data_IF_656736653162
#
_entry.id   IF_656736653162
#
_cell.length_a   1.000
_cell.length_b   1.000
_cell.length_c   1.000
_cell.angle_alpha   90.00
_cell.angle_beta   90.00
_cell.angle_gamma   90.00
#
_symmetry.space_group_name_H-M   'P 1'
#
loop_
_entity.id
_entity.type
_entity.pdbx_description
1 polymer ?
#
# COMPACT_ATOMS: atom_id res chain seq x y z
N UNK A 1 -12.52 23.23 -12.04
CA UNK A 1 -11.29 22.58 -13.35
C UNK A 1 -9.88 23.67 -13.08
N UNK A 2 -9.02 23.79 -12.39
CA UNK A 2 -8.21 24.28 -11.82
C UNK A 2 -6.69 24.37 -13.38
N UNK A 3 -6.07 25.51 -13.38
CA UNK A 3 -4.77 25.34 -14.58
C UNK A 3 -3.61 24.06 -13.90
N UNK A 4 -4.18 23.12 -14.21
CA UNK A 4 -3.26 21.70 -13.78
C UNK A 4 -3.24 20.85 -15.02
N UNK A 5 -1.89 20.59 -15.36
CA UNK A 5 -1.52 19.43 -16.02
C UNK A 5 -2.24 18.26 -15.86
N UNK A 6 -2.92 17.70 -16.53
CA UNK A 6 -3.51 15.89 -16.68
C UNK A 6 -2.33 15.21 -17.11
N UNK A 7 -1.48 14.32 -16.37
CA UNK A 7 -0.45 13.19 -16.85
C UNK A 7 -1.52 11.82 -17.24
N UNK A 8 -1.47 11.43 -17.97
CA UNK A 8 -2.33 9.92 -18.48
C UNK A 8 -0.82 8.77 -18.46
N UNK A 9 -0.90 8.22 -17.30
CA UNK A 9 0.46 6.97 -17.62
C UNK A 9 -0.27 5.90 -18.49
N UNK A 10 0.53 5.47 -19.93
CA UNK A 10 0.43 4.08 -20.44
C UNK A 10 0.57 3.02 -19.62
N UNK A 11 -0.56 2.19 -19.90
CA UNK A 11 -0.30 0.72 -19.88
C UNK A 11 0.93 -0.29 -19.79
N UNK A 12 1.70 0.57 -21.21
CA UNK A 12 2.50 -0.29 -21.54
C UNK A 12 4.31 0.36 -20.70
N UNK A 13 3.96 1.80 -19.74
CA UNK A 13 4.97 2.14 -19.23
C UNK A 13 5.39 0.82 -18.43
N UNK A 14 6.71 0.65 -18.43
CA UNK A 14 7.34 -0.11 -17.82
C UNK A 14 7.12 -1.64 -18.08
N UNK A 15 7.80 -2.87 -16.67
CA UNK A 15 7.57 -4.07 -17.15
C UNK A 15 7.04 -4.91 -16.23
N UNK A 16 6.23 -5.69 -15.91
CA UNK A 16 6.14 -6.46 -15.37
C UNK A 16 6.95 -7.76 -14.81
N UNK A 17 7.31 -7.70 -13.91
CA UNK A 17 8.22 -8.70 -13.24
C UNK A 17 7.95 -9.47 -12.41
N UNK A 18 7.49 -11.25 -12.25
CA UNK A 18 7.22 -11.84 -11.06
C UNK A 18 8.05 -13.32 -10.91
N UNK A 19 7.81 -13.09 -9.23
CA UNK A 19 8.54 -14.56 -9.04
C UNK A 19 8.69 -15.86 -9.36
N UNK A 20 9.41 -16.38 -9.98
CA UNK A 20 9.14 -18.52 -10.02
C UNK A 20 7.72 -18.79 -9.17
N UNK A 21 7.16 -18.38 -8.19
CA UNK A 21 6.15 -18.66 -7.22
C UNK A 21 5.29 -17.73 -7.27
N UNK A 22 5.58 -16.52 -7.35
CA UNK A 22 4.09 -15.37 -8.05
C UNK A 22 4.25 -14.92 -6.42
N UNK A 23 5.27 -15.27 -5.64
CA UNK A 23 4.97 -14.62 -4.22
C UNK A 23 5.37 -12.95 -4.43
N UNK A 24 6.16 -12.47 -5.34
CA UNK A 24 6.41 -11.26 -5.42
C UNK A 24 6.27 -10.89 -6.75
N UNK A 25 5.48 -9.42 -6.89
CA UNK A 25 5.42 -9.05 -8.46
C UNK A 25 5.52 -7.63 -8.30
N UNK A 26 6.31 -7.28 -9.17
CA UNK A 26 6.55 -5.75 -9.61
C UNK A 26 5.57 -5.16 -10.78
N UNK A 27 4.85 -4.46 -10.59
CA UNK A 27 3.65 -3.67 -11.58
C UNK A 27 4.55 -2.33 -12.08
N UNK A 28 3.89 -1.71 -12.90
CA UNK A 28 4.21 -0.54 -13.29
C UNK A 28 3.25 -0.24 -12.89
N UNK A 29 2.63 1.34 -12.61
CA UNK A 29 2.14 2.63 -12.17
C UNK A 29 0.60 2.43 -13.15
N UNK A 30 1.40 2.32 -14.28
CA UNK A 30 0.04 1.87 -15.39
C UNK A 30 -0.44 1.04 -15.66
N UNK A 31 -0.90 -0.12 -14.64
CA UNK A 31 -1.43 -0.98 -15.40
C UNK A 31 -2.68 -1.24 -14.33
N UNK A 32 -3.97 -1.47 -14.64
CA UNK A 32 -4.92 -1.73 -13.53
C UNK A 32 -4.66 -2.94 -12.50
N UNK A 33 -5.30 -2.64 -11.59
CA UNK A 33 -5.42 -4.09 -10.70
C UNK A 33 -5.79 -5.39 -10.90
N UNK A 34 -6.95 -5.14 -12.11
CA UNK A 34 -7.65 -6.45 -12.76
C UNK A 34 -6.14 -6.87 -13.85
N UNK A 35 -5.62 -6.30 -14.62
CA UNK A 35 -4.49 -6.75 -15.52
C UNK A 35 -3.57 -7.50 -14.55
N UNK A 36 -3.07 -6.75 -13.19
CA UNK A 36 -2.74 -7.21 -12.52
C UNK A 36 -2.86 -8.65 -12.14
N UNK A 37 -4.16 -9.03 -11.68
CA UNK A 37 -4.64 -9.93 -11.22
C UNK A 37 -4.55 -11.20 -12.68
N UNK A 38 -4.92 -10.97 -13.55
CA UNK A 38 -4.52 -11.68 -14.68
C UNK A 38 -2.95 -12.09 -14.98
N UNK A 39 -1.63 -11.14 -14.55
CA UNK A 39 -0.81 -11.66 -14.63
C UNK A 39 -0.40 -12.65 -13.77
N UNK A 40 -1.15 -12.46 -12.29
CA UNK A 40 -1.00 -13.32 -11.07
C UNK A 40 -1.88 -14.97 -11.33
N UNK A 41 -2.98 -14.59 -12.01
CA UNK A 41 -3.71 -15.88 -12.19
C UNK A 41 -2.85 -17.30 -12.66
N UNK A 42 -1.97 -17.54 -13.44
CA UNK A 42 -1.56 -18.76 -13.34
C UNK A 42 -0.86 -18.76 -12.30
N UNK A 43 -0.18 -18.31 -11.53
CA UNK A 43 0.63 -18.91 -10.39
C UNK A 43 -0.28 -18.84 -8.94
N UNK A 44 -1.90 -18.93 -9.29
CA UNK A 44 -2.89 -19.32 -8.68
C UNK A 44 -2.82 -18.18 -7.15
N UNK A 45 -2.04 -16.74 -7.84
CA UNK A 45 -2.09 -15.44 -6.70
C UNK A 45 -2.88 -14.35 -7.43
N UNK A 46 -2.97 -13.90 -6.69
CA UNK A 46 -3.75 -12.26 -6.82
C UNK A 46 -3.10 -10.60 -5.66
N UNK A 47 -3.10 -9.64 -6.22
CA UNK A 47 -2.90 -8.43 -5.70
C UNK A 47 -3.68 -8.76 -4.28
N UNK A 48 -3.08 -8.48 -3.29
CA UNK A 48 -3.73 -8.01 -1.35
C UNK A 48 -4.80 -6.69 -1.74
N UNK A 49 -4.54 -5.65 -2.13
CA UNK A 49 -5.27 -4.57 -2.18
C UNK A 49 -6.75 -4.82 -2.93
N UNK A 50 -7.73 -5.05 -2.97
CA UNK A 50 -8.61 -5.10 -3.77
C UNK A 50 -9.66 -4.75 -3.88
N UNK A 51 -10.08 -2.87 -4.46
CA UNK A 51 -10.75 -1.90 -3.82
C UNK A 51 -11.32 -2.38 -5.44
N UNK A 52 -13.04 -2.03 -4.90
CA UNK A 52 -14.39 -2.02 -5.49
C UNK A 52 -13.90 -1.73 -7.48
N UNK A 53 -12.88 -0.41 -7.13
CA UNK A 53 -13.07 -0.24 -8.85
C UNK A 53 -11.51 -0.48 -9.24
N UNK A 54 -11.76 -1.58 -8.97
CA UNK A 54 -10.19 -2.59 -9.45
C UNK A 54 -9.94 -2.39 -10.50
N UNK A 55 -10.98 -2.60 -11.67
CA UNK A 55 -10.85 -3.02 -12.91
C UNK A 55 -10.40 -1.65 -13.76
N UNK A 56 -10.55 -0.70 -12.94
CA UNK A 56 -10.58 0.91 -13.97
C UNK A 56 -9.09 1.29 -12.84
N UNK A 57 -8.96 1.49 -11.54
CA UNK A 57 -8.02 1.95 -10.52
C UNK A 57 -6.78 1.63 -10.69
N UNK A 58 -5.72 2.26 -11.41
CA UNK A 58 -4.16 1.72 -11.76
C UNK A 58 -3.81 1.93 -10.19
N UNK A 59 -2.48 0.53 -10.49
CA UNK A 59 -1.23 0.13 -9.61
C UNK A 59 -0.85 1.72 -8.43
N UNK A 60 -0.68 2.76 -9.48
CA UNK A 60 0.09 3.94 -8.38
C UNK A 60 -1.03 4.93 -7.77
N UNK A 61 -2.24 4.71 -8.21
CA UNK A 61 -3.19 5.12 -7.42
C UNK A 61 -3.69 4.09 -6.59
N UNK A 62 -4.05 2.75 -6.51
CA UNK A 62 -4.01 1.72 -5.75
C UNK A 62 -3.16 2.08 -4.58
N UNK A 63 -2.17 1.89 -4.58
CA UNK A 63 -0.84 2.29 -3.12
C UNK A 63 -1.05 3.86 -2.84
N UNK A 64 -1.46 4.62 -3.93
CA UNK A 64 -1.01 5.88 -3.28
C UNK A 64 -2.55 6.38 -2.59
N UNK A 65 -3.57 5.80 -2.50
CA UNK A 65 -4.89 5.89 -1.95
C UNK A 65 -4.86 4.79 -0.58
N UNK A 66 -3.80 3.89 -0.19
CA UNK A 66 -3.74 2.62 0.58
C UNK A 66 -4.94 1.93 0.35
N UNK A 67 -5.29 1.56 -0.64
CA UNK A 67 -6.45 0.88 -1.22
C UNK A 67 -6.09 -0.48 -0.30
N UNK A 68 -7.17 -0.78 0.28
CA UNK A 68 -7.58 -1.97 0.62
C UNK A 68 -8.52 -2.98 -0.18
N UNK A 69 -9.49 -3.23 0.34
CA UNK A 69 -10.81 -4.56 -0.65
C UNK A 69 -12.05 -4.91 0.55
N UNK A 70 -13.04 -5.21 0.23
CA UNK A 70 -14.24 -5.88 1.21
C UNK A 70 -13.66 -6.85 1.98
N UNK A 71 -12.89 -7.69 1.40
CA UNK A 71 -12.35 -9.35 1.76
C UNK A 71 -11.66 -9.78 2.71
N UNK A 72 -10.66 -8.48 2.67
CA UNK A 72 -9.18 -8.68 3.52
C UNK A 72 -9.46 -7.51 4.63
N UNK A 73 -10.28 -6.39 4.86
CA UNK A 73 -9.82 -5.71 6.04
C UNK A 73 -8.63 -4.90 5.51
N UNK A 74 -7.91 -4.86 6.73
CA UNK A 74 -6.50 -4.37 6.66
C UNK A 74 -5.08 -5.10 7.02
N UNK A 75 -5.65 -6.31 7.05
CA UNK A 75 -4.49 -7.37 6.76
C UNK A 75 -4.07 -7.31 5.54
N UNK A 76 -4.62 -7.21 4.11
CA UNK A 76 -3.91 -7.10 2.96
C UNK A 76 -4.46 -5.96 2.00
N UNK A 77 -4.01 -4.59 2.51
CA UNK A 77 -4.24 -3.77 2.15
C UNK A 77 -2.52 -3.19 1.62
N UNK A 78 -2.35 -2.08 0.82
CA UNK A 78 -1.59 -1.44 0.24
C UNK A 78 -0.59 -1.88 0.62
N UNK A 79 -0.17 -0.74 1.87
CA UNK A 79 0.57 -0.70 3.41
C UNK A 79 0.98 -1.75 3.55
N UNK A 80 0.51 -3.13 3.95
CA UNK A 80 0.92 -3.89 4.33
C UNK A 80 1.57 -4.85 3.31
N UNK A 81 1.33 -4.86 1.92
CA UNK A 81 2.08 -5.74 0.86
C UNK A 81 2.86 -5.37 0.17
N UNK A 82 2.89 -3.85 0.36
CA UNK A 82 3.90 -3.25 -0.71
C UNK A 82 5.71 -3.73 -0.30
N UNK A 83 6.64 -4.21 -0.52
CA UNK A 83 7.68 -4.38 -0.72
C UNK A 83 8.51 -3.75 -0.95
N UNK A 84 8.91 -3.01 -2.10
CA UNK A 84 9.83 -2.36 -2.81
C UNK A 84 8.90 -0.89 -3.60
N UNK A 85 9.44 -0.03 -4.08
CA UNK A 85 8.81 1.16 -4.62
C UNK A 85 9.94 1.74 -5.45
N UNK A 86 9.60 2.42 -6.86
CA UNK A 86 10.32 3.04 -7.64
C UNK A 86 9.54 4.14 -7.53
N UNK A 87 10.12 5.55 -6.80
CA UNK A 87 9.76 6.61 -7.09
C UNK A 87 10.66 7.61 -7.65
N UNK A 88 9.83 8.92 -7.86
CA UNK A 88 10.21 10.27 -8.72
C UNK A 88 10.31 11.26 -7.61
N UNK A 89 10.57 11.76 -7.25
CA UNK A 89 10.53 13.25 -6.59
C UNK A 89 10.25 14.41 -7.07
N UNK A 90 9.71 15.43 -6.76
CA UNK A 90 9.32 16.83 -7.57
C UNK A 90 10.66 17.83 -7.43
N UNK A 91 11.91 17.06 -7.09
CA UNK A 91 12.89 17.95 -7.56
C UNK A 91 13.71 17.09 -8.91
N UNK A 92 13.06 15.81 -9.27
CA UNK A 92 13.60 14.62 -9.91
C UNK A 92 14.71 13.93 -10.07
N UNK A 93 14.74 13.74 -8.85
CA UNK A 93 15.36 12.65 -7.72
C UNK A 93 14.62 11.40 -7.57
N UNK A 94 15.49 10.18 -8.23
CA UNK A 94 14.60 8.92 -8.30
C UNK A 94 15.08 7.94 -7.67
N UNK A 95 14.37 7.17 -6.65
CA UNK A 95 14.70 6.22 -5.54
C UNK A 95 14.24 4.53 -5.69
N UNK A 96 14.75 3.53 -6.25
CA UNK A 96 13.95 2.64 -6.38
C UNK A 96 14.74 1.78 -4.74
N UNK A 97 13.52 1.39 -3.75
CA UNK A 97 14.15 1.49 -2.50
C UNK A 97 14.61 -0.19 -2.40
N UNK A 98 14.76 -0.94 -3.56
CA UNK A 98 15.28 -2.39 -3.86
C UNK A 98 16.51 -2.69 -4.25
N UNK A 99 16.88 -1.31 -4.60
CA UNK A 99 18.51 -1.26 -5.55
C UNK A 99 19.37 -1.07 -4.03
N UNK A 100 20.41 -1.16 -3.80
CA UNK A 100 21.33 -0.63 -2.73
C UNK A 100 22.15 0.60 -3.30
N UNK A 101 22.16 0.59 -4.49
CA UNK A 101 22.83 1.71 -5.65
C UNK A 101 22.32 2.52 -5.53
N UNK A 102 20.91 2.26 -5.98
CA UNK A 102 19.77 3.61 -5.69
C UNK A 102 19.62 4.34 -4.26
N UNK A 103 19.70 3.30 -3.62
CA UNK A 103 19.70 4.05 -2.38
C UNK A 103 20.90 4.39 -2.04
N UNK A 104 21.97 4.64 -1.82
CA UNK A 104 23.16 5.09 -1.92
C UNK A 104 23.57 6.01 -2.55
N UNK A 105 22.86 6.83 -3.96
CA UNK A 105 22.71 7.74 -5.02
C UNK A 105 21.91 8.63 -4.48
N UNK A 106 20.59 8.07 -3.95
CA UNK A 106 19.65 9.18 -3.16
C UNK A 106 20.22 9.52 -2.08
N UNK A 107 21.01 8.74 -1.20
CA UNK A 107 21.49 9.26 0.31
C UNK A 107 22.55 10.42 0.00
N UNK A 108 22.80 10.39 -0.97
CA UNK A 108 24.77 11.47 -1.04
C UNK A 108 23.55 12.77 -1.57
N UNK A 109 22.56 13.03 -2.00
CA UNK A 109 21.63 14.15 -2.87
C UNK A 109 20.69 14.69 -1.45
N UNK A 110 20.03 13.52 -1.00
CA UNK A 110 18.77 13.64 0.20
C UNK A 110 18.91 12.85 1.62
N UNK A 111 20.42 13.26 2.37
CA UNK A 111 20.77 12.74 3.49
C UNK A 111 19.91 13.63 4.72
N UNK A 112 19.98 14.84 4.08
CA UNK A 112 19.16 15.59 4.91
C UNK A 112 17.53 15.49 5.28
N UNK A 113 17.13 15.02 4.34
CA UNK A 113 15.95 14.04 4.00
C UNK A 113 15.20 12.78 5.17
N UNK A 114 16.23 12.44 4.85
CA UNK A 114 16.42 10.64 5.72
C UNK A 114 16.77 11.21 7.09
N UNK A 115 17.56 12.07 7.40
CA UNK A 115 18.07 12.49 8.82
C UNK A 115 16.89 13.16 9.44
N UNK A 116 16.46 13.58 8.58
CA UNK A 116 14.77 14.27 9.63
C UNK A 116 13.72 12.96 9.50
N UNK A 117 13.45 11.84 8.68
CA UNK A 117 12.40 11.24 9.37
C UNK A 117 13.14 10.36 10.47
N UNK A 118 14.53 10.21 10.66
CA UNK A 118 14.56 9.73 11.92
C UNK A 118 15.19 10.42 12.55
N UNK A 119 15.09 11.95 12.69
CA UNK A 119 14.88 12.51 13.99
C UNK A 119 13.03 12.19 14.34
N UNK A 120 12.75 12.62 13.48
CA UNK A 120 11.11 12.65 13.51
C UNK A 120 10.43 11.22 14.01
N UNK A 121 10.94 10.40 13.79
CA UNK A 121 10.77 9.00 14.75
C UNK A 121 11.26 8.89 15.97
N UNK A 122 12.06 9.61 16.40
CA UNK A 122 12.66 9.75 17.40
C UNK A 122 12.20 10.27 18.42
N UNK A 123 11.70 11.17 17.90
CA UNK A 123 10.47 12.38 18.52
C UNK A 123 8.83 11.44 18.80
N UNK A 124 8.61 11.17 17.61
CA UNK A 124 7.68 9.93 18.53
C UNK A 124 7.72 9.05 19.44
N UNK A 125 8.92 8.12 18.95
CA UNK A 125 9.54 6.99 20.12
C UNK A 125 9.14 8.03 21.72
N UNK A 126 9.91 8.91 22.16
CA UNK A 126 10.22 9.83 22.99
C UNK A 126 8.70 10.43 23.73
N UNK A 127 7.47 10.33 22.85
CA UNK A 127 6.62 10.99 23.43
C UNK A 127 5.57 9.81 23.17
N UNK A 128 5.35 9.01 24.06
CA UNK A 128 4.46 7.94 24.65
C UNK A 128 2.79 8.68 24.10
N UNK A 129 2.47 9.46 24.11
CA UNK A 129 1.05 10.13 23.95
C UNK A 129 0.42 9.84 22.71
N UNK A 130 1.76 10.48 21.75
CA UNK A 130 1.81 10.47 20.36
C UNK A 130 1.70 9.14 19.73
N UNK A 131 2.74 7.87 20.50
CA UNK A 131 2.93 6.89 20.22
C UNK A 131 1.37 6.17 19.97
N UNK A 132 0.84 6.14 21.62
CA UNK A 132 -0.58 5.50 21.61
C UNK A 132 -1.70 6.13 20.39
N UNK A 133 -1.73 7.72 20.29
CA UNK A 133 -2.63 7.88 19.35
C UNK A 133 -2.39 7.45 17.97
N UNK A 134 -1.19 7.23 17.67
CA UNK A 134 -0.79 6.56 16.21
C UNK A 134 -1.49 5.04 16.19
N UNK A 135 -1.07 3.73 17.25
CA UNK A 135 -1.10 3.00 17.55
C UNK A 135 -2.84 2.41 17.52
N UNK A 136 -3.79 3.79 17.79
CA UNK A 136 -4.98 3.03 17.88
C UNK A 136 -6.13 3.66 17.04
N UNK A 137 -4.69 4.69 15.99
CA UNK A 137 -5.26 5.21 14.90
C UNK A 137 -5.39 4.14 13.77
N UNK A 138 -3.85 3.19 13.79
CA UNK A 138 -3.77 2.05 12.59
C UNK A 138 -4.55 0.97 13.19
N UNK A 139 -4.75 0.70 14.15
CA UNK A 139 -5.76 -0.62 14.28
C UNK A 139 -7.20 -0.73 13.28
N UNK A 140 -7.16 0.78 12.85
CA UNK A 140 -8.38 0.42 12.13
C UNK A 140 -8.18 1.15 10.35
N UNK A 141 -9.22 0.59 9.96
CA UNK A 141 -9.36 1.06 8.27
C UNK A 141 -8.73 2.59 8.16
N UNK A 142 -7.73 2.56 7.67
CA UNK A 142 -7.42 4.10 7.73
C UNK A 142 -6.84 4.37 5.91
N UNK A 143 -7.44 5.49 5.26
CA UNK A 143 -7.01 5.82 3.96
C UNK A 143 -7.46 7.57 4.14
N UNK A 144 -6.88 8.01 5.24
CA UNK A 144 -6.77 9.46 5.19
C UNK A 144 -5.51 10.00 5.57
N UNK A 145 -4.56 10.65 5.19
CA UNK A 145 -3.79 11.43 5.38
C UNK A 145 -2.68 9.85 5.76
N UNK A 146 -1.27 10.51 5.64
CA UNK A 146 -0.14 9.88 5.39
C UNK A 146 -0.06 8.72 6.25
N UNK A 147 0.76 7.63 6.17
CA UNK A 147 1.05 6.38 7.05
C UNK A 147 1.89 6.73 8.22
N UNK A 148 1.76 7.28 9.02
CA UNK A 148 1.96 7.72 10.21
C UNK A 148 3.01 5.89 10.81
N UNK A 149 2.03 5.31 11.09
CA UNK A 149 2.55 3.88 11.50
C UNK A 149 3.55 3.49 11.12
N UNK A 150 4.32 3.73 10.14
CA UNK A 150 5.71 3.88 9.36
C UNK A 150 6.81 4.27 10.12
N UNK A 151 6.67 5.51 10.92
CA UNK A 151 7.55 5.23 12.32
C UNK A 151 7.45 4.70 13.11
N UNK A 152 6.71 4.05 13.24
CA UNK A 152 6.76 2.68 14.32
C UNK A 152 6.88 1.39 14.04
N UNK A 153 6.20 1.04 12.69
CA UNK A 153 6.62 -0.16 11.99
C UNK A 153 8.39 -0.64 11.74
N UNK A 154 8.82 0.68 11.18
CA UNK A 154 9.98 0.54 10.38
C UNK A 154 11.23 1.05 11.20
N UNK A 155 12.52 0.88 10.86
CA UNK A 155 13.61 1.47 11.64
C UNK A 155 14.48 2.07 10.27
N UNK A 156 14.73 1.33 9.32
CA UNK A 156 15.28 1.64 7.93
C UNK A 156 14.25 3.07 7.42
N UNK A 157 15.09 3.79 7.06
CA UNK A 157 14.75 5.42 6.68
C UNK A 157 14.02 5.15 5.72
N UNK A 158 14.22 4.46 4.47
CA UNK A 158 13.68 4.18 3.27
C UNK A 158 12.43 3.11 3.47
N UNK A 159 12.22 2.42 4.36
CA UNK A 159 10.91 1.86 3.89
C UNK A 159 10.34 2.64 4.79
N UNK A 160 10.36 3.70 6.16
CA UNK A 160 9.42 4.69 6.41
C UNK A 160 9.49 5.35 5.21
N UNK A 161 9.87 5.62 4.07
CA UNK A 161 9.64 6.94 2.70
C UNK A 161 9.05 6.15 2.13
N UNK A 162 9.03 4.68 2.14
CA UNK A 162 8.29 3.97 1.09
C UNK A 162 6.94 3.84 1.18
N UNK A 163 6.68 3.56 3.06
CA UNK A 163 5.19 3.95 3.67
C UNK A 163 4.54 4.84 3.70
N UNK A 164 5.46 6.02 3.79
CA UNK A 164 4.67 7.39 3.75
C UNK A 164 3.88 7.39 1.95
N UNK A 165 4.67 6.80 1.44
CA UNK A 165 4.25 7.25 -0.26
C UNK A 165 2.98 6.32 -0.45
N UNK A 166 3.00 5.18 0.17
CA UNK A 166 1.52 4.89 0.50
C UNK A 166 0.47 5.65 1.18
N UNK A 167 -1.11 5.91 0.61
CA UNK A 167 -1.63 6.80 0.96
C UNK A 167 -1.44 8.38 1.36
N UNK A 168 -0.36 8.72 0.36
CA UNK A 168 0.01 10.08 0.55
C UNK A 168 -0.80 11.09 -0.88
N UNK A 169 -1.63 10.09 -1.75
CA UNK A 169 -2.43 10.50 -2.85
C UNK A 169 -1.31 11.31 -3.66
N UNK A 170 -0.35 10.95 -3.92
CA UNK A 170 0.57 11.48 -4.75
C UNK A 170 0.78 12.92 -4.63
N UNK A 171 1.13 13.50 -3.18
CA UNK A 171 1.56 14.80 -2.55
C UNK A 171 2.98 14.66 -2.22
N UNK A 172 4.10 13.83 -2.16
CA UNK A 172 5.07 13.51 -1.75
C UNK A 172 5.95 12.85 -2.90
N UNK A 173 5.68 12.65 -3.93
CA UNK A 173 6.03 12.16 -4.96
C UNK A 173 5.43 11.13 -5.96
N UNK A 174 5.73 11.14 -7.45
CA UNK A 174 4.95 10.07 -8.45
C UNK A 174 5.81 8.26 -8.41
N UNK A 175 4.57 7.49 -8.35
CA UNK A 175 5.08 6.25 -7.73
C UNK A 175 5.18 5.90 -9.09
N UNK A 176 6.18 5.42 -9.87
CA UNK A 176 6.97 4.50 -11.26
C UNK A 176 6.52 3.07 -11.08
N UNK A 177 6.28 2.15 -9.99
CA UNK A 177 6.70 0.78 -10.33
C UNK A 177 6.44 0.31 -8.47
N UNK A 178 5.80 -0.77 -8.36
CA UNK A 178 5.55 -1.15 -6.85
C UNK A 178 5.86 -2.59 -7.29
N UNK A 179 6.51 -3.58 -6.27
CA UNK A 179 6.64 -4.72 -5.84
C UNK A 179 5.64 -4.62 -4.94
N UNK A 180 4.65 -6.01 -4.92
CA UNK A 180 3.97 -6.66 -4.00
C UNK A 180 4.00 -7.83 -3.11
N UNK A 181 4.19 -8.14 -2.23
CA UNK A 181 3.85 -9.45 -1.76
C UNK A 181 1.90 -9.80 -2.41
N UNK A 182 2.04 -11.11 -2.96
CA UNK A 182 1.10 -11.19 -3.48
C UNK A 182 0.41 -12.53 -2.61
N UNK A 183 -1.24 -12.41 -2.80
CA UNK A 183 -1.59 -13.40 -1.81
C UNK A 183 -2.55 -14.34 -2.57
N UNK A 184 -2.38 -15.50 -2.03
CA UNK A 184 -3.21 -16.95 -2.94
C UNK A 184 -4.48 -16.22 -3.05
N UNK A 185 -5.07 -16.88 -4.43
CA UNK A 185 -6.05 -16.95 -4.69
C UNK A 185 -7.16 -17.83 -4.82
N UNK A 186 -8.00 -18.18 -3.59
CA UNK A 186 -8.47 -19.43 -3.37
C UNK A 186 -9.34 -19.62 -4.47
N UNK A 187 -9.22 -20.96 -4.76
CA UNK A 187 -10.35 -21.54 -5.85
C UNK A 187 -11.63 -21.53 -5.57
N UNK A 188 -12.16 -21.84 -4.54
CA UNK A 188 -13.12 -22.01 -4.04
C UNK A 188 -13.55 -20.86 -2.91
N UNK A 189 -14.91 -19.96 -3.47
CA UNK A 189 -15.23 -18.60 -2.52
C UNK A 189 -16.92 -18.97 -2.51
N UNK A 190 -16.88 -18.70 -1.48
CA UNK A 190 -18.98 -18.28 -0.97
C UNK A 190 -18.86 -17.22 -0.34
N UNK A 191 -20.50 -17.00 -0.95
CA UNK A 191 -20.60 -15.68 -0.09
C UNK A 191 -22.06 -15.82 0.89
N UNK A 192 -21.79 -15.56 1.85
CA UNK A 192 -23.68 -15.60 2.51
C UNK A 192 -24.05 -13.90 3.15
N UNK A 193 -25.68 -13.80 2.65
CA UNK A 193 -25.93 -12.95 2.80
C UNK A 193 -26.92 -13.25 3.89
N UNK A 194 -26.59 -12.44 5.55
CA UNK A 194 -27.23 -13.13 6.71
C UNK A 194 -27.92 -11.59 6.85
N UNK A 195 -29.48 -12.01 7.73
CA UNK A 195 -30.65 -11.56 7.65
C UNK A 195 -30.47 -10.93 9.69
N UNK A 196 -30.92 -10.66 10.19
CA UNK A 196 -30.74 -10.20 11.76
C UNK A 196 -32.34 -9.73 11.99
N UNK A 197 -32.90 -9.61 13.17
CA UNK A 197 -33.84 -8.91 13.49
C UNK A 197 -33.90 -7.65 14.06
N UNK A 198 -32.80 -7.26 14.51
CA UNK A 198 -32.45 -5.99 15.06
C UNK A 198 -30.99 -5.78 14.27
N UNK A 199 -30.86 -4.14 14.16
CA UNK A 199 -29.33 -3.79 14.23
C UNK A 199 -28.51 -4.04 15.57
N UNK A 200 -29.37 -3.90 16.47
CA UNK A 200 -28.09 -4.23 18.00
C UNK A 200 -28.05 -5.78 17.55
N UNK A 201 -28.88 -6.68 17.04
CA UNK A 201 -28.00 -8.32 16.80
C UNK A 201 -26.97 -8.18 15.75
N UNK A 202 -27.27 -7.51 14.44
CA UNK A 202 -26.35 -7.48 13.35
C UNK A 202 -24.92 -6.90 14.01
N UNK A 203 -25.32 -5.96 15.35
CA UNK A 203 -23.68 -5.32 15.98
C UNK A 203 -23.27 -6.51 16.56
N UNK A 204 -23.94 -7.74 17.17
CA UNK A 204 -23.34 -8.30 18.62
C UNK A 204 -22.72 -9.23 17.67
N UNK A 205 -22.84 -9.70 16.23
CA UNK A 205 -22.56 -10.51 15.75
C UNK A 205 -21.11 -10.45 14.70
N UNK A 206 -20.59 -9.38 15.02
CA UNK A 206 -19.73 -8.58 14.72
C UNK A 206 -18.16 -9.50 14.71
N UNK A 207 -18.35 -9.35 16.18
CA UNK A 207 -16.55 -9.55 16.90
C UNK A 207 -16.89 -11.35 16.44
N UNK A 208 -18.01 -12.10 16.75
CA UNK A 208 -17.55 -13.59 16.27
C UNK A 208 -17.35 -13.70 15.20
N UNK A 209 -18.17 -13.51 14.22
CA UNK A 209 -17.87 -13.21 12.76
C UNK A 209 -16.39 -13.12 12.54
N UNK A 210 -15.78 -11.59 12.77
CA UNK A 210 -14.06 -11.46 12.49
C UNK A 210 -13.76 -12.52 13.41
N UNK A 211 -13.51 -14.15 14.21
CA UNK A 211 -12.93 -14.60 14.63
C UNK A 211 -12.72 -15.87 13.54
N UNK A 212 -13.62 -15.72 12.72
CA UNK A 212 -14.00 -17.21 12.20
C UNK A 212 -13.09 -17.21 10.73
N UNK A 213 -12.48 -16.08 11.09
CA UNK A 213 -11.40 -16.00 9.74
C UNK A 213 -12.18 -15.66 8.38
N UNK A 214 -13.31 -15.35 8.13
CA UNK A 214 -14.05 -15.27 7.21
C UNK A 214 -13.61 -13.08 6.76
N UNK A 215 -13.61 -13.53 5.23
CA UNK A 215 -13.12 -12.25 4.62
C UNK A 215 -13.92 -11.30 3.93
#
# INVERSE_FOLDING_TARGET
ITDSVLMEISPDYGKVKISGDGSLAKFPCGITGEEANRWLKPYGRKLGPSPASIKSARIGGIVANNSSGSSYGIIHNSYNTVRDMEIIFADGAFLDTSSLASRRDFMQTHIGLLEKLMNFRLEILLNPDMEDRILSKYELKNTCGYGMNSFLDYTDPYDILMHLMVGSEGTLGFISSVTFETVPDEALKASALIYFPSLMEACRAIAPLRQCKVS
#
